data_IF_849743432195
#
_entry.id   IF_849743432195
#
_cell.length_a   1.000
_cell.length_b   1.000
_cell.length_c   1.000
_cell.angle_alpha   90.00
_cell.angle_beta   90.00
_cell.angle_gamma   90.00
#
_symmetry.space_group_name_H-M   'P 1'
#
loop_
_entity.id
_entity.type
_entity.pdbx_description
1 polymer ?
#
# COMPACT_ATOMS: atom_id res chain seq x y z
N UNK A 1 -25.56 15.44 -0.62
CA UNK A 1 -24.27 15.37 -0.25
C UNK A 1 -24.05 14.50 0.51
N UNK A 2 -22.89 13.70 0.22
CA UNK A 2 -22.30 12.80 1.37
C UNK A 2 -21.70 13.64 2.28
N UNK A 3 -22.25 13.77 3.28
CA UNK A 3 -21.45 14.24 5.12
C UNK A 3 -20.67 13.47 5.72
N UNK A 4 -19.47 13.07 4.63
CA UNK A 4 -18.16 13.15 4.85
C UNK A 4 -17.36 13.25 6.17
N UNK A 5 -17.93 13.33 7.33
CA UNK A 5 -16.82 13.98 8.45
C UNK A 5 -15.19 13.44 8.38
N UNK A 6 -14.44 13.77 8.97
CA UNK A 6 -13.35 13.35 9.29
C UNK A 6 -13.41 12.29 10.61
N UNK A 7 -12.91 11.53 11.56
CA UNK A 7 -13.52 10.82 12.58
C UNK A 7 -14.34 9.71 12.31
N UNK A 8 -15.50 9.84 11.20
CA UNK A 8 -16.02 8.54 10.40
C UNK A 8 -15.42 7.77 10.42
N UNK A 9 -16.60 6.62 11.01
CA UNK A 9 -16.49 5.72 10.44
C UNK A 9 -17.25 5.13 9.36
N UNK A 10 -16.31 3.88 8.50
CA UNK A 10 -17.70 3.82 6.98
C UNK A 10 -16.94 2.42 6.56
N UNK A 11 -18.45 1.54 6.26
CA UNK A 11 -17.71 0.11 5.18
C UNK A 11 -17.33 0.84 3.60
N UNK A 12 -15.90 0.44 3.43
CA UNK A 12 -16.17 0.47 2.52
C UNK A 12 -15.55 -1.13 1.17
N UNK A 13 -16.10 -1.30 0.24
CA UNK A 13 -15.76 -2.11 -0.97
C UNK A 13 -14.17 -1.40 -1.58
N UNK A 14 -13.63 -2.01 -1.39
CA UNK A 14 -12.42 -1.80 -2.45
C UNK A 14 -12.26 -2.21 -3.64
N UNK A 15 -12.52 -1.31 -4.53
CA UNK A 15 -12.57 -1.67 -6.33
C UNK A 15 -11.27 -2.01 -6.96
N UNK A 16 -10.47 -1.22 -6.63
CA UNK A 16 -9.42 -1.10 -7.88
C UNK A 16 -7.83 -0.33 -6.37
N UNK A 17 -6.64 -0.19 -7.38
CA UNK A 17 -5.43 0.32 -6.66
C UNK A 17 -5.39 1.81 -7.30
N UNK A 18 -5.54 2.60 -6.69
CA UNK A 18 -4.75 4.10 -7.21
C UNK A 18 -3.23 4.34 -7.25
N UNK A 19 -2.64 5.06 -7.94
CA UNK A 19 -1.43 4.65 -8.46
C UNK A 19 -0.78 5.18 -6.48
N UNK A 20 0.13 4.21 -6.30
CA UNK A 20 1.10 4.58 -5.19
C UNK A 20 0.98 3.35 -4.08
N UNK A 21 -0.07 2.48 -4.95
CA UNK A 21 -0.53 1.30 -4.26
C UNK A 21 -1.77 1.52 -3.29
N UNK A 22 -2.30 2.99 -2.95
CA UNK A 22 -3.36 3.05 -2.24
C UNK A 22 -4.84 1.58 -2.45
N UNK A 23 -5.62 1.36 -1.82
CA UNK A 23 -6.74 1.04 -2.00
C UNK A 23 -7.89 2.31 -2.49
N UNK A 24 -8.90 1.62 -2.96
CA UNK A 24 -9.48 2.79 -3.81
C UNK A 24 -10.89 2.60 -3.71
N UNK A 25 -11.94 3.33 -3.03
CA UNK A 25 -13.51 2.68 -3.55
C UNK A 25 -14.04 4.29 -3.53
N UNK A 26 -14.92 3.93 -3.93
CA UNK A 26 -16.13 5.16 -4.83
C UNK A 26 -17.69 5.08 -4.16
N UNK A 27 -17.76 6.09 -3.10
CA UNK A 27 -19.15 5.80 -2.92
C UNK A 27 -20.12 7.65 -3.21
N UNK A 28 -21.09 6.83 -3.79
CA UNK A 28 -21.81 7.70 -4.89
C UNK A 28 -21.10 8.89 -5.40
N UNK A 29 -19.82 8.26 -6.62
CA UNK A 29 -18.82 9.26 -7.21
C UNK A 29 -17.67 9.83 -6.39
N UNK A 30 -17.79 9.95 -5.34
CA UNK A 30 -16.65 10.65 -4.06
C UNK A 30 -15.64 9.45 -3.86
N UNK A 31 -13.89 9.96 -4.30
CA UNK A 31 -13.30 9.11 -3.91
C UNK A 31 -12.97 9.39 -2.78
N UNK A 32 -12.80 7.90 -2.38
CA UNK A 32 -11.75 7.30 -0.96
C UNK A 32 -10.58 6.53 -0.98
N UNK A 33 -9.75 6.82 -0.76
CA UNK A 33 -8.65 6.15 -1.07
C UNK A 33 -7.71 5.82 0.49
N UNK A 34 -8.01 4.31 1.08
CA UNK A 34 -8.07 3.26 1.92
C UNK A 34 -6.02 3.00 2.05
N UNK A 35 -5.61 3.66 2.75
CA UNK A 35 -4.26 2.74 3.02
C UNK A 35 -4.09 0.97 2.92
N UNK A 36 -3.05 0.80 2.50
CA UNK A 36 -2.84 -0.86 2.62
C UNK A 36 -4.52 -1.69 2.26
N UNK A 37 -5.36 -0.99 1.83
CA UNK A 37 -6.39 -2.24 1.39
C UNK A 37 -5.74 -2.49 0.06
N UNK A 38 -6.16 -3.88 -0.40
CA UNK A 38 -6.41 -4.47 -1.63
C UNK A 38 -7.44 -4.09 -2.65
N UNK A 39 -7.82 -4.51 -3.72
CA UNK A 39 -8.56 -4.75 -4.61
C UNK A 39 -10.15 -5.94 -3.94
N UNK A 40 -10.92 -6.09 -4.14
CA UNK A 40 -12.00 -7.06 -3.57
C UNK A 40 -11.97 -7.18 -2.16
N UNK A 41 -11.24 -6.87 -1.47
CA UNK A 41 -11.71 -6.44 -0.01
C UNK A 41 -12.87 -5.61 1.04
N UNK A 42 -13.82 -5.89 1.52
CA UNK A 42 -14.93 -5.41 1.99
C UNK A 42 -13.89 -4.74 4.02
N UNK A 43 -13.53 -3.41 4.22
CA UNK A 43 -13.51 -2.88 5.31
C UNK A 43 -13.84 -2.13 5.80
N UNK A 44 -14.13 -2.15 6.73
CA UNK A 44 -14.02 -0.58 8.16
C UNK A 44 -13.14 0.07 7.82
N UNK A 45 -13.31 1.47 7.45
CA UNK A 45 -12.14 2.35 7.13
C UNK A 45 -12.49 3.62 8.71
N UNK A 46 -11.76 4.11 8.92
CA UNK A 46 -11.61 5.56 9.79
C UNK A 46 -11.45 6.42 8.77
N UNK A 47 -12.06 7.82 8.53
CA UNK A 47 -11.33 8.53 7.17
C UNK A 47 -10.60 9.62 8.39
N UNK A 48 -9.20 9.38 7.79
CA UNK A 48 -8.32 10.27 8.58
C UNK A 48 -8.09 11.69 7.90
N UNK A 49 -8.70 11.95 6.71
CA UNK A 49 -8.83 13.59 6.17
C UNK A 49 -9.85 13.81 5.11
N UNK A 50 -10.54 14.86 4.74
CA UNK A 50 -11.74 14.89 3.57
C UNK A 50 -11.06 16.44 3.32
N UNK A 51 -11.25 15.94 1.51
CA UNK A 51 -10.79 17.34 1.07
C UNK A 51 -11.84 17.54 0.03
N UNK A 52 -12.14 18.07 -0.64
CA UNK A 52 -13.56 18.45 -1.67
C UNK A 52 -13.59 18.06 -2.77
N UNK A 53 -12.46 17.08 -3.27
CA UNK A 53 -12.84 15.87 -4.22
C UNK A 53 -12.38 14.65 -3.89
N UNK A 54 -12.24 14.20 -3.30
CA UNK A 54 -11.43 12.92 -2.03
C UNK A 54 -11.42 13.05 -0.67
N UNK A 55 -11.82 11.87 -0.10
CA UNK A 55 -10.99 11.42 1.26
C UNK A 55 -10.01 10.53 1.19
N UNK A 56 -8.78 10.43 2.64
CA UNK A 56 -7.98 9.50 2.37
C UNK A 56 -8.34 8.91 4.13
N UNK A 57 -8.35 7.47 4.26
CA UNK A 57 -8.92 6.58 4.98
C UNK A 57 -7.92 5.43 5.26
N UNK A 58 -8.01 5.10 6.57
CA UNK A 58 -6.96 3.84 6.69
C UNK A 58 -8.28 2.74 7.45
N UNK A 59 -7.62 1.32 7.35
CA UNK A 59 -8.75 0.58 7.71
C UNK A 59 -8.48 0.57 9.79
N UNK A 60 -9.48 -0.10 9.76
CA UNK A 60 -9.93 -0.05 11.00
C UNK A 60 -10.06 -2.01 11.18
N UNK A 61 -10.84 -2.30 10.62
CA UNK A 61 -11.52 -3.50 10.43
C UNK A 61 -11.33 -3.90 9.37
N UNK A 62 -11.03 -5.34 8.68
CA UNK A 62 -11.18 -6.27 7.38
C UNK A 62 -12.46 -7.50 7.83
N UNK A 63 -13.32 -6.48 7.15
CA UNK A 63 -14.69 -7.13 7.31
C UNK A 63 -14.76 -8.48 6.25
N UNK A 64 -14.20 -8.29 5.05
CA UNK A 64 -14.27 -9.95 4.33
C UNK A 64 -12.69 -9.34 3.43
N UNK A 65 -12.01 -10.51 3.37
CA UNK A 65 -10.68 -10.27 2.72
C UNK A 65 -10.96 -11.07 1.23
N UNK A 66 -9.97 -9.80 0.49
CA UNK A 66 -9.92 -9.92 -1.03
C UNK A 66 -9.67 -11.57 -1.37
N UNK A 67 -10.14 -11.98 -2.52
CA UNK A 67 -9.92 -13.50 -3.09
C UNK A 67 -8.48 -13.06 -4.04
N UNK A 68 -7.89 -12.15 -4.23
CA UNK A 68 -6.11 -11.88 -4.68
C UNK A 68 -5.54 -11.39 -3.26
N UNK A 69 -5.71 -11.79 -2.05
CA UNK A 69 -4.96 -11.44 -1.04
C UNK A 69 -3.97 -12.66 -0.89
N UNK A 70 -2.87 -12.61 -0.81
CA UNK A 70 -1.92 -13.36 -0.30
C UNK A 70 -1.08 -13.26 0.99
N UNK A 71 -0.38 -14.34 1.65
CA UNK A 71 0.69 -13.63 2.71
C UNK A 71 2.31 -12.90 2.07
N UNK A 72 2.55 -11.94 3.01
CA UNK A 72 3.63 -11.47 2.38
C UNK A 72 4.62 -12.25 2.99
N UNK A 73 5.27 -12.06 1.95
CA UNK A 73 6.79 -13.01 1.97
C UNK A 73 7.73 -12.84 2.88
N UNK A 74 7.84 -11.85 3.43
CA UNK A 74 8.78 -10.51 3.79
C UNK A 74 7.89 -10.26 5.14
N UNK A 75 8.84 -10.46 6.50
CA UNK A 75 8.28 -10.14 8.12
C UNK A 75 8.04 -9.13 8.32
N UNK A 76 8.68 -8.13 7.60
CA UNK A 76 9.12 -6.56 8.08
C UNK A 76 7.90 -5.95 6.97
N UNK A 77 6.86 -6.89 6.55
CA UNK A 77 5.77 -6.01 5.50
C UNK A 77 4.61 -5.90 6.78
N UNK A 78 3.72 -5.06 6.89
CA UNK A 78 3.94 -3.93 6.27
C UNK A 78 4.09 -2.50 6.87
N UNK A 79 5.08 -2.60 7.39
CA UNK A 79 6.09 -1.46 8.25
C UNK A 79 7.13 -0.78 7.71
N UNK A 80 7.59 -1.95 6.93
CA UNK A 80 8.60 -1.41 6.25
C UNK A 80 8.27 -0.57 4.83
N UNK A 81 8.90 0.75 4.58
CA UNK A 81 8.36 1.94 3.62
C UNK A 81 8.88 1.04 2.33
N UNK A 82 9.53 0.25 2.20
CA UNK A 82 9.91 -0.28 1.08
C UNK A 82 9.41 -1.08 -0.32
N UNK A 83 8.07 -1.80 0.36
CA UNK A 83 7.23 -2.79 -0.84
C UNK A 83 5.80 -1.86 -0.08
N UNK A 84 5.01 -2.48 -0.88
CA UNK A 84 3.24 -1.71 -1.22
C UNK A 84 2.35 -2.98 -1.23
N UNK A 85 2.61 -3.64 -1.97
CA UNK A 85 1.83 -4.96 -2.38
C UNK A 85 1.61 -6.03 -2.26
N UNK A 86 2.72 -6.90 -1.34
CA UNK A 86 3.48 -8.04 -1.21
C UNK A 86 2.20 -9.25 -0.97
N UNK A 87 1.38 -8.51 -0.36
CA UNK A 87 -0.25 -9.23 0.39
C UNK A 87 -1.02 -8.83 -1.13
N UNK A 88 -0.46 -8.77 -1.91
CA UNK A 88 -1.48 -8.75 -3.05
C UNK A 88 -0.95 -9.71 -4.07
N UNK A 89 -1.65 -10.88 -4.49
CA UNK A 89 -1.32 -11.81 -5.53
C UNK A 89 -0.79 -11.14 -6.85
N UNK A 90 0.46 -11.51 -7.12
CA UNK A 90 1.45 -11.39 -8.11
C UNK A 90 1.40 -11.03 -9.45
N UNK A 91 -0.29 -11.72 -10.45
CA UNK A 91 -1.30 -11.74 -11.13
C UNK A 91 -1.77 -10.44 -11.29
N UNK A 92 -2.66 -10.58 -10.12
CA UNK A 92 -3.51 -9.06 -9.71
C UNK A 92 -2.67 -7.78 -9.82
N UNK A 93 -1.53 -7.73 -8.66
CA UNK A 93 -0.41 -6.64 -8.97
C UNK A 93 0.16 -6.56 -10.41
N UNK A 94 -0.17 -7.21 -11.39
CA UNK A 94 0.67 -6.78 -12.99
C UNK A 94 -1.09 -5.97 -13.60
N UNK A 95 -2.21 -6.91 -13.33
CA UNK A 95 -3.51 -6.69 -13.39
C UNK A 95 -3.76 -5.55 -13.15
N UNK A 96 -3.32 -4.75 -12.12
CA UNK A 96 -3.65 -3.33 -11.66
C UNK A 96 -2.75 -2.13 -12.44
N UNK A 97 -1.24 -2.82 -12.48
CA UNK A 97 -0.13 -1.99 -13.53
C UNK A 97 -0.81 -1.73 -14.65
N UNK A 98 -1.53 -2.77 -15.35
CA UNK A 98 -2.11 -2.61 -16.56
C UNK A 98 -3.50 -1.74 -16.72
N UNK A 99 -3.89 -1.91 -15.68
CA UNK A 99 -5.33 -0.71 -15.56
C UNK A 99 -4.72 0.76 -15.72
N UNK A 100 -3.89 0.51 -14.76
CA UNK A 100 -3.48 2.03 -14.46
C UNK A 100 -2.66 2.42 -15.72
N UNK A 101 -2.58 2.13 -16.31
CA UNK A 101 -1.49 2.55 -18.01
C UNK A 101 -2.50 2.96 -18.93
N UNK A 102 -3.71 1.75 -19.13
CA UNK A 102 -4.71 1.84 -20.21
C UNK A 102 -5.52 3.51 -19.64
N UNK A 103 -5.95 3.25 -18.31
CA UNK A 103 -6.22 4.48 -17.72
C UNK A 103 -6.32 5.85 -18.31
N UNK A 104 -4.86 5.92 -17.86
CA UNK A 104 -3.71 7.43 -18.10
C UNK A 104 -3.92 7.40 -19.65
N UNK A 105 -3.50 6.60 -20.71
CA UNK A 105 -3.62 6.48 -22.14
C UNK A 105 -4.91 7.33 -22.56
N UNK A 106 -6.31 6.26 -21.98
CA UNK A 106 -7.57 6.80 -21.66
C UNK A 106 -7.94 8.12 -21.68
N UNK A 107 -7.73 8.27 -20.50
CA UNK A 107 -8.27 9.48 -19.77
C UNK A 107 -7.18 10.97 -19.78
N UNK A 108 -5.94 11.07 -20.05
CA UNK A 108 -5.00 11.82 -20.19
C UNK A 108 -4.85 11.85 -21.63
N UNK A 109 -4.11 11.24 -22.38
CA UNK A 109 -3.89 11.08 -23.63
C UNK A 109 -5.08 11.24 -24.69
N UNK A 110 -6.03 10.84 -24.40
CA UNK A 110 -7.27 10.88 -25.00
C UNK A 110 -7.32 9.72 -26.08
N UNK A 111 -6.36 8.84 -25.98
CA UNK A 111 -6.43 7.18 -27.00
C UNK A 111 -7.53 6.80 -26.48
N UNK A 112 -8.65 6.84 -26.69
CA UNK A 112 -9.77 5.91 -26.58
C UNK A 112 -9.20 4.39 -26.86
N UNK A 113 -9.95 3.37 -26.21
CA UNK A 113 -9.60 1.63 -26.03
C UNK A 113 -8.41 1.73 -26.39
N UNK A 114 -7.50 2.02 -25.98
CA UNK A 114 -5.95 1.85 -25.63
C UNK A 114 -5.54 1.01 -24.54
N UNK A 115 -4.97 -0.33 -25.44
CA UNK A 115 -4.84 -1.46 -24.75
C UNK A 115 -3.56 -2.05 -24.39
N UNK A 116 -3.20 -2.41 -23.06
CA UNK A 116 -2.12 -3.11 -22.99
C UNK A 116 -1.96 -4.70 -23.76
N UNK A 117 -1.21 -4.82 -24.22
CA UNK A 117 -1.06 -5.89 -24.97
C UNK A 117 -0.37 -7.27 -24.27
N UNK A 118 0.56 -6.88 -23.73
CA UNK A 118 1.49 -7.96 -22.66
C UNK A 118 2.38 -7.32 -21.72
N UNK A 119 2.19 -7.71 -20.45
CA UNK A 119 2.76 -7.07 -19.66
C UNK A 119 4.09 -8.21 -19.55
N UNK A 120 5.65 -7.87 -19.45
CA UNK A 120 6.85 -8.86 -19.31
C UNK A 120 6.95 -8.53 -17.71
N UNK A 121 6.58 -9.39 -17.04
CA UNK A 121 6.86 -10.59 -16.09
C UNK A 121 8.00 -10.32 -15.46
N UNK A 122 8.70 -9.95 -14.16
CA UNK A 122 9.68 -9.90 -13.39
C UNK A 122 9.81 -11.61 -13.11
N UNK A 123 10.73 -12.46 -13.30
CA UNK A 123 11.35 -13.49 -12.69
C UNK A 123 12.60 -13.84 -12.15
N UNK A 124 13.04 -13.55 -10.58
CA UNK A 124 12.17 -14.25 -10.11
C UNK A 124 11.36 -12.93 -9.52
N UNK A 125 10.21 -12.54 -9.24
CA UNK A 125 9.79 -11.79 -8.20
C UNK A 125 10.29 -10.99 -6.98
N UNK A 126 11.64 -11.91 -6.42
CA UNK A 126 11.67 -11.64 -5.20
C UNK A 126 13.28 -11.86 -5.62
N UNK A 127 14.52 -11.18 -4.50
CA UNK A 127 15.87 -11.02 -5.02
C UNK A 127 16.01 -10.83 -5.87
N UNK A 128 15.43 -9.80 -6.34
CA UNK A 128 15.61 -9.06 -7.62
C UNK A 128 16.19 -7.91 -7.80
N UNK A 129 16.29 -7.39 -6.87
CA UNK A 129 16.89 -6.04 -6.00
C UNK A 129 19.01 -6.34 -6.15
N UNK A 130 19.45 -6.16 -6.50
CA UNK A 130 21.12 -5.87 -7.09
C UNK A 130 22.09 -4.91 -5.84
N UNK A 131 21.13 -3.78 -5.70
CA UNK A 131 21.44 -2.39 -5.14
C UNK A 131 20.77 -2.40 -3.90
N UNK A 132 20.73 -2.17 -2.64
CA UNK A 132 20.14 -2.07 -1.51
C UNK A 132 20.90 -0.66 -0.89
N UNK A 133 20.32 0.37 0.23
CA UNK A 133 20.87 1.56 0.58
C UNK A 133 20.54 1.30 1.93
N UNK A 134 20.92 0.56 2.94
CA UNK A 134 20.40 1.14 4.34
C UNK A 134 20.89 1.99 5.42
N UNK A 135 19.98 2.56 6.13
CA UNK A 135 20.27 3.34 6.77
C UNK A 135 20.49 3.02 8.19
N UNK A 136 21.46 3.37 8.91
CA UNK A 136 21.64 3.39 10.02
C UNK A 136 21.26 4.75 10.85
N UNK A 137 20.78 4.57 12.27
CA UNK A 137 20.40 5.75 13.38
C UNK A 137 20.17 5.05 14.00
N UNK A 138 20.38 6.80 15.32
CA UNK A 138 19.79 5.93 16.51
C UNK A 138 18.44 6.35 16.96
N UNK A 139 17.80 6.77 16.32
CA UNK A 139 16.48 6.69 15.94
C UNK A 139 15.26 5.45 15.56
N UNK A 140 15.57 4.53 16.08
CA UNK A 140 14.71 3.42 15.62
C UNK A 140 13.43 3.59 15.76
N UNK A 141 12.72 3.03 15.37
CA UNK A 141 11.21 2.80 14.89
C UNK A 141 10.62 1.85 15.77
N UNK A 142 9.99 2.51 17.31
CA UNK A 142 9.34 1.04 18.09
C UNK A 142 7.96 0.13 17.53
N UNK A 143 7.93 -0.98 17.47
CA UNK A 143 7.11 -1.76 17.16
C UNK A 143 6.14 -1.29 18.31
N UNK A 144 4.69 -1.88 17.94
CA UNK A 144 3.76 -1.93 18.87
C UNK A 144 3.24 -3.10 20.03
N UNK A 145 3.93 -4.20 18.84
CA UNK A 145 4.06 -5.57 19.88
C UNK A 145 5.35 -5.43 20.98
N UNK A 146 6.52 -4.16 20.28
CA UNK A 146 7.63 -4.48 21.51
C UNK A 146 7.86 -4.05 22.61
N UNK A 147 8.16 -4.70 23.99
CA UNK A 147 8.10 -4.19 25.15
C UNK A 147 8.44 -2.66 25.82
N UNK A 148 7.81 -2.14 26.44
CA UNK A 148 8.07 -0.87 27.37
C UNK A 148 10.06 -0.79 27.46
N UNK A 149 10.29 0.26 26.71
CA UNK A 149 11.28 0.29 27.40
C UNK A 149 12.63 0.01 26.62
N UNK A 150 12.51 -0.98 25.82
CA UNK A 150 12.94 -1.60 24.70
C UNK A 150 14.37 -0.79 23.65
N UNK A 151 15.30 -1.17 24.01
CA UNK A 151 16.72 -0.53 23.41
C UNK A 151 16.09 0.13 21.93
N UNK A 152 16.50 1.71 21.60
CA UNK A 152 16.00 2.30 20.75
C UNK A 152 16.95 3.34 20.10
N UNK A 153 18.60 3.25 20.73
CA UNK A 153 19.76 3.80 19.84
C UNK A 153 20.05 3.46 19.16
N UNK A 154 20.05 2.46 18.24
CA UNK A 154 20.39 1.74 17.14
C UNK A 154 19.16 1.46 16.35
N UNK A 155 19.91 1.08 14.66
CA UNK A 155 18.66 0.61 14.03
C UNK A 155 19.70 0.60 12.86
N UNK A 156 19.57 -0.14 12.14
CA UNK A 156 20.18 -0.63 10.69
C UNK A 156 18.66 -0.85 9.65
N UNK A 157 18.40 -0.14 8.68
CA UNK A 157 17.00 -0.42 7.92
C UNK A 157 16.78 0.56 7.54
N UNK A 158 15.31 0.51 7.11
CA UNK A 158 14.39 1.39 6.37
C UNK A 158 13.82 2.57 6.84
N UNK A 159 13.28 3.38 6.28
CA UNK A 159 12.81 4.76 6.54
C UNK A 159 11.24 3.87 6.99
N UNK A 160 10.60 4.39 7.86
CA UNK A 160 9.06 4.04 7.86
C UNK A 160 8.25 5.48 7.31
N UNK A 161 7.00 4.76 6.28
CA UNK A 161 6.56 5.29 5.97
C UNK A 161 5.76 6.94 6.28
N UNK A 162 6.26 7.61 6.14
CA UNK A 162 5.66 9.07 6.49
C UNK A 162 6.89 9.80 7.87
N UNK A 163 7.67 9.09 7.98
CA UNK A 163 8.64 9.76 8.75
C UNK A 163 9.97 9.00 8.55
N UNK A 164 10.66 10.07 7.71
CA UNK A 164 12.28 10.38 7.48
C UNK A 164 13.07 10.39 8.77
N UNK A 165 12.52 10.49 9.89
CA UNK A 165 13.43 10.54 10.99
C UNK A 165 13.66 9.23 11.89
N UNK A 166 12.71 8.54 11.27
CA UNK A 166 12.80 7.31 12.39
C UNK A 166 12.97 6.37 11.11
N UNK A 167 13.72 4.64 11.89
CA UNK A 167 14.15 3.73 11.28
C UNK A 167 13.90 2.57 11.44
N UNK A 168 13.14 1.75 10.47
CA UNK A 168 12.55 0.22 11.02
C UNK A 168 14.16 -0.78 10.82
N UNK A 169 14.17 -1.32 12.00
CA UNK A 169 15.36 -1.89 12.37
C UNK A 169 15.04 -3.16 11.22
N UNK A 170 15.92 -3.57 10.48
CA UNK A 170 15.19 -5.44 10.02
C UNK A 170 16.41 -6.11 10.00
N UNK A 171 15.87 -7.25 10.09
CA UNK A 171 17.21 -8.81 9.72
C UNK A 171 17.28 -8.95 8.86
N UNK A 172 16.28 -9.10 7.47
CA UNK A 172 16.23 -9.29 6.33
C UNK A 172 15.60 -8.65 5.30
N UNK A 173 15.62 -9.06 4.13
CA UNK A 173 14.80 -7.97 2.86
C UNK A 173 14.48 -9.14 1.66
N UNK A 174 13.13 -9.76 1.56
CA UNK A 174 13.37 -10.79 0.75
C UNK A 174 13.14 -10.17 -0.71
N UNK A 175 13.45 -9.07 -1.43
CA UNK A 175 13.40 -8.62 -2.35
C UNK A 175 15.25 -8.20 -2.72
N UNK A 176 15.89 -8.16 -1.69
CA UNK A 176 17.31 -8.33 -2.10
C UNK A 176 18.05 -9.59 -1.81
N UNK A 177 19.10 -10.72 -2.64
CA UNK A 177 19.38 -11.57 -2.21
C UNK A 177 20.14 -11.78 -1.13
#
# INVERSE_FOLDING_TARGET
>A
MLDLKKGQEIELQIDDLAYGGKGLSRLNNFVIFVEKAIPGQKVLAYITKKKKGFAEAKIKEIISESPFFTDPKCSHFPTCGGCKTQQLLYKEQLNQKKKQVEKIFEKQVGLDKFKVYQIIEADPIFNYRNKMEFTFSKNRWILEEEPLGVESDFALGMHIPRRWDKILDIDSCDIMP
#
